data_IF_963006327436
#
_entry.id   IF_963006327436
#
_cell.length_a   1.000
_cell.length_b   1.000
_cell.length_c   1.000
_cell.angle_alpha   90.00
_cell.angle_beta   90.00
_cell.angle_gamma   90.00
#
_symmetry.space_group_name_H-M   'P 1'
#
loop_
_entity.id
_entity.type
_entity.pdbx_description
1 polymer ?
#
# COMPACT_ATOMS: atom_id res chain seq x y z
N UNK A 1 7.06 14.20 -40.99
CA UNK A 1 8.13 13.69 -40.31
C UNK A 1 7.50 12.61 -38.74
N UNK A 2 7.83 12.20 -38.60
CA UNK A 2 7.49 10.74 -37.38
C UNK A 2 8.88 11.43 -36.53
N UNK A 3 9.28 11.86 -35.53
CA UNK A 3 10.35 11.76 -34.73
C UNK A 3 10.60 10.51 -34.56
N UNK A 4 11.98 9.59 -34.70
CA UNK A 4 12.45 8.45 -34.43
C UNK A 4 12.85 8.25 -33.03
N UNK A 5 11.50 7.12 -32.51
CA UNK A 5 11.25 6.99 -30.92
C UNK A 5 12.41 6.28 -30.41
N UNK A 6 12.93 7.22 -29.33
CA UNK A 6 14.04 6.80 -29.02
C UNK A 6 13.97 5.43 -28.63
N UNK A 7 15.37 4.74 -28.25
CA UNK A 7 15.23 3.33 -28.02
C UNK A 7 14.71 3.40 -26.07
N UNK A 8 13.66 2.11 -25.95
CA UNK A 8 13.05 2.57 -24.78
C UNK A 8 13.93 1.57 -23.45
N UNK A 9 14.74 2.92 -22.55
CA UNK A 9 15.81 1.95 -21.71
C UNK A 9 15.14 1.08 -20.83
N UNK A 10 14.88 0.22 -21.03
CA UNK A 10 14.50 -0.91 -20.11
C UNK A 10 14.94 -1.33 -18.59
N UNK A 11 16.51 -0.58 -18.38
CA UNK A 11 17.00 -0.37 -17.38
C UNK A 11 16.60 0.51 -16.30
N UNK A 12 15.92 1.65 -17.03
CA UNK A 12 15.31 2.79 -16.15
C UNK A 12 14.40 2.50 -16.08
N UNK A 13 12.97 1.75 -16.73
CA UNK A 13 11.67 1.42 -16.42
C UNK A 13 12.13 0.35 -15.25
N UNK A 14 12.87 -0.37 -15.18
CA UNK A 14 12.91 -1.70 -13.94
C UNK A 14 13.43 -1.38 -12.36
N UNK A 15 14.61 -0.21 -12.89
CA UNK A 15 14.78 0.55 -11.44
C UNK A 15 14.21 1.52 -10.51
N UNK A 16 12.85 2.00 -11.93
CA UNK A 16 11.66 2.62 -11.02
C UNK A 16 10.71 2.42 -10.35
N UNK A 17 10.62 1.08 -11.35
CA UNK A 17 9.34 -0.32 -10.73
C UNK A 17 9.92 -0.81 -9.16
N UNK A 18 11.28 -1.09 -9.31
CA UNK A 18 11.91 -1.33 -7.95
C UNK A 18 12.30 0.08 -7.14
N UNK A 19 12.02 1.08 -7.43
CA UNK A 19 12.28 2.00 -6.47
C UNK A 19 10.93 2.36 -6.09
N UNK A 20 9.92 2.50 -6.30
CA UNK A 20 8.59 2.57 -5.97
C UNK A 20 7.98 1.65 -4.97
N UNK A 21 8.20 -0.11 -5.71
CA UNK A 21 7.95 -0.92 -4.75
C UNK A 21 8.99 -0.94 -3.34
N UNK A 22 10.15 -0.07 -3.35
CA UNK A 22 10.95 0.00 -1.89
C UNK A 22 10.13 0.89 -1.14
N UNK A 23 9.52 2.13 -1.88
CA UNK A 23 8.78 2.84 -1.21
C UNK A 23 7.19 2.59 -1.04
N UNK A 24 6.81 1.69 -1.56
CA UNK A 24 5.68 0.75 -0.87
C UNK A 24 5.82 0.14 0.35
N UNK A 25 6.93 -0.46 0.34
CA UNK A 25 7.24 -1.26 1.84
C UNK A 25 7.86 -0.52 2.56
N UNK A 26 8.33 0.55 2.65
CA UNK A 26 8.46 1.45 3.93
C UNK A 26 7.60 2.21 3.77
N UNK A 27 6.80 2.72 3.26
CA UNK A 27 5.08 2.58 3.73
C UNK A 27 4.70 2.41 4.32
N UNK A 28 4.70 0.98 4.46
CA UNK A 28 3.89 -0.18 4.97
C UNK A 28 4.34 -0.56 6.15
N UNK A 29 6.24 -0.31 6.69
CA UNK A 29 6.23 -0.69 7.75
C UNK A 29 6.05 0.34 8.25
N UNK A 30 6.28 1.67 8.32
CA UNK A 30 6.10 2.75 8.87
C UNK A 30 4.41 2.67 9.38
N UNK A 31 3.96 2.47 8.31
CA UNK A 31 2.33 2.63 8.71
C UNK A 31 1.70 1.19 9.69
N UNK A 32 2.33 -0.03 9.71
CA UNK A 32 2.30 -1.14 10.88
C UNK A 32 3.08 -0.56 12.00
N UNK A 33 3.99 -0.21 12.22
CA UNK A 33 4.76 0.34 13.25
C UNK A 33 4.10 1.70 14.05
N UNK A 34 3.45 2.57 13.61
CA UNK A 34 2.71 3.59 13.80
C UNK A 34 1.20 2.93 14.52
N UNK A 35 0.67 2.06 13.77
CA UNK A 35 -0.81 0.85 14.18
C UNK A 35 -0.55 0.23 15.42
N UNK A 36 0.69 -0.64 15.37
CA UNK A 36 0.76 -0.93 17.15
C UNK A 36 1.65 -0.36 18.07
N UNK A 37 2.17 1.29 18.04
CA UNK A 37 2.25 1.68 18.78
C UNK A 37 0.77 2.61 19.49
N UNK A 38 0.37 2.95 18.18
CA UNK A 38 -1.27 3.25 18.45
C UNK A 38 -2.01 2.26 19.31
N UNK A 39 -1.80 1.40 19.06
CA UNK A 39 -2.63 0.01 20.03
C UNK A 39 -2.19 -0.08 21.56
N UNK A 40 -0.95 0.29 21.62
CA UNK A 40 -0.14 -0.25 22.88
C UNK A 40 -0.44 0.93 23.60
N UNK A 41 -0.55 2.39 22.80
CA UNK A 41 -1.04 3.70 23.85
C UNK A 41 -1.86 3.37 24.30
N UNK A 42 -3.06 2.95 23.14
CA UNK A 42 -4.55 2.48 23.68
C UNK A 42 -4.72 1.32 24.76
N UNK A 43 -3.88 0.63 24.53
CA UNK A 43 -4.11 -0.41 25.93
C UNK A 43 -3.45 0.27 27.45
N UNK A 44 -2.23 1.04 27.42
CA UNK A 44 -1.73 1.66 28.52
C UNK A 44 -2.88 2.97 28.45
N UNK A 45 -3.47 3.29 27.92
CA UNK A 45 -4.53 4.43 28.46
C UNK A 45 -5.32 4.06 29.34
N UNK A 46 -5.67 4.19 30.85
CA UNK A 46 -6.79 4.61 31.53
C UNK A 46 -8.24 5.58 31.89
N UNK A 47 -7.81 6.52 30.63
CA UNK A 47 -8.86 7.57 30.73
C UNK A 47 -9.40 7.18 29.17
N UNK A 48 -10.56 7.02 29.34
CA UNK A 48 -11.94 6.95 27.69
C UNK A 48 -11.51 8.35 26.96
N UNK A 49 -11.71 9.57 27.47
CA UNK A 49 -11.72 10.74 26.73
C UNK A 49 -9.62 10.49 25.90
N UNK A 50 -8.63 9.76 26.88
CA UNK A 50 -7.69 10.07 26.40
C UNK A 50 -7.76 8.84 25.19
N UNK A 51 -8.01 7.56 25.19
CA UNK A 51 -8.72 6.22 24.71
C UNK A 51 -9.41 7.05 23.04
N UNK A 52 -10.26 7.63 23.34
CA UNK A 52 -10.83 8.08 22.13
C UNK A 52 -10.04 9.14 21.31
N UNK A 53 -9.36 10.00 21.93
CA UNK A 53 -8.26 10.76 21.29
C UNK A 53 -7.41 9.81 20.47
N UNK A 54 -6.61 8.83 21.41
CA UNK A 54 -5.86 8.47 21.02
C UNK A 54 -6.46 7.78 19.12
N UNK A 55 -7.67 6.90 19.59
CA UNK A 55 -8.40 6.04 18.26
C UNK A 55 -8.62 7.21 17.20
N UNK A 56 -8.83 8.52 17.49
CA UNK A 56 -9.11 9.38 16.12
C UNK A 56 -7.74 9.61 15.93
N UNK A 57 -6.80 10.04 16.43
CA UNK A 57 -5.46 10.24 16.09
C UNK A 57 -5.09 9.26 14.99
N UNK A 58 -5.13 8.03 15.27
CA UNK A 58 -4.69 6.87 14.68
C UNK A 58 -5.19 6.68 13.26
N UNK A 59 -6.79 6.83 13.64
CA UNK A 59 -7.47 6.86 12.07
C UNK A 59 -7.22 8.01 11.39
N UNK A 60 -7.44 8.91 11.91
CA UNK A 60 -6.50 10.19 10.74
C UNK A 60 -5.18 10.09 10.08
N UNK A 61 -4.63 9.31 10.53
CA UNK A 61 -3.14 8.99 10.34
C UNK A 61 -3.19 8.07 9.45
N UNK A 62 -3.74 6.79 9.26
CA UNK A 62 -4.00 5.58 8.82
C UNK A 62 -5.34 5.78 7.25
N UNK A 63 -5.81 6.77 7.33
CA UNK A 63 -6.70 7.12 6.19
C UNK A 63 -5.09 8.29 5.17
N UNK A 64 -4.42 9.12 5.78
CA UNK A 64 -3.66 9.83 5.11
C UNK A 64 -2.59 8.59 4.59
N UNK A 65 -1.78 7.56 5.35
CA UNK A 65 -1.19 6.87 4.76
C UNK A 65 -1.48 6.04 3.42
N UNK A 66 -3.13 5.66 4.06
CA UNK A 66 -3.56 4.55 2.86
C UNK A 66 -4.20 5.44 1.88
N UNK A 67 -3.66 6.72 1.30
CA UNK A 67 -3.91 7.47 0.22
C UNK A 67 -2.88 7.38 -0.25
N UNK A 68 -1.93 7.57 0.51
CA UNK A 68 -0.03 7.70 -0.13
C UNK A 68 0.08 6.02 -0.45
N UNK A 69 -0.41 5.11 0.24
CA UNK A 69 -0.31 3.64 -0.34
C UNK A 69 -0.84 3.36 -1.49
N UNK A 70 -2.60 3.57 -1.87
CA UNK A 70 -3.19 3.77 -2.81
C UNK A 70 -2.20 4.31 -4.03
N UNK A 71 -2.07 5.50 -4.12
CA UNK A 71 -1.58 6.37 -4.92
C UNK A 71 -0.19 5.59 -5.45
N UNK A 72 0.83 5.01 -4.53
CA UNK A 72 2.35 4.24 -5.03
C UNK A 72 1.80 2.86 -5.39
N UNK A 73 0.58 2.13 -4.75
CA UNK A 73 -0.06 1.11 -5.54
C UNK A 73 -0.32 1.29 -7.00
N UNK A 74 -1.50 2.48 -7.45
CA UNK A 74 -1.62 3.17 -8.92
C UNK A 74 -0.40 3.44 -9.85
N UNK A 75 0.71 4.10 -8.98
CA UNK A 75 1.94 4.55 -9.62
C UNK A 75 2.72 2.85 -10.54
N UNK A 76 2.70 2.17 -9.52
CA UNK A 76 3.49 0.61 -9.41
C UNK A 76 2.81 0.17 -10.78
N UNK A 77 1.29 -0.03 -10.35
CA UNK A 77 0.48 -0.71 -11.60
C UNK A 77 0.51 -0.26 -12.85
N UNK A 78 0.49 1.25 -13.42
CA UNK A 78 0.91 1.86 -14.69
C UNK A 78 2.15 1.95 -15.09
N UNK A 79 3.09 1.61 -14.43
CA UNK A 79 4.72 1.60 -14.92
C UNK A 79 4.56 0.37 -15.14
N UNK A 80 4.28 -0.66 -14.72
CA UNK A 80 3.82 -2.20 -14.76
C UNK A 80 3.04 -2.29 -15.90
N UNK A 81 1.85 -2.31 -16.13
CA UNK A 81 1.40 -2.29 -17.05
C UNK A 81 1.99 -1.30 -18.98
N UNK A 82 2.41 -0.41 -18.55
CA UNK A 82 3.58 0.12 -19.58
C UNK A 82 4.51 -1.12 -19.87
N UNK A 83 5.59 -1.10 -18.98
CA UNK A 83 6.73 -2.25 -19.50
C UNK A 83 6.12 -3.21 -19.47
N UNK A 84 4.85 -3.96 -19.40
CA UNK A 84 4.63 -5.10 -19.57
C UNK A 84 3.85 -4.83 -21.17
N UNK A 85 3.78 -4.12 -21.61
CA UNK A 85 2.68 -3.92 -23.19
C UNK A 85 3.88 -4.11 -24.23
N UNK A 86 5.07 -3.20 -23.97
CA UNK A 86 6.58 -2.93 -24.70
C UNK A 86 7.34 -4.19 -24.44
N UNK A 87 7.71 -4.30 -22.95
CA UNK A 87 8.85 -5.19 -23.03
C UNK A 87 8.47 -6.60 -23.93
N UNK A 88 9.75 -7.13 -24.49
CA UNK A 88 9.68 -8.21 -24.83
C UNK A 88 10.64 -9.25 -24.23
N UNK A 89 10.74 -9.02 -22.65
CA UNK A 89 11.50 -9.73 -22.19
C UNK A 89 11.08 -11.19 -21.73
N UNK A 90 12.29 -12.30 -21.86
CA UNK A 90 12.09 -13.74 -21.90
C UNK A 90 11.72 -14.31 -20.33
N UNK A 91 12.55 -13.65 -19.49
CA UNK A 91 12.26 -14.01 -18.01
C UNK A 91 11.02 -13.23 -17.56
N UNK A 92 10.41 -12.37 -17.80
CA UNK A 92 9.36 -11.66 -17.32
C UNK A 92 8.35 -12.67 -18.09
N UNK A 93 8.35 -12.74 -19.26
CA UNK A 93 6.94 -13.54 -19.86
C UNK A 93 7.18 -14.96 -18.96
N UNK A 94 8.24 -15.48 -18.32
CA UNK A 94 8.16 -16.58 -17.55
C UNK A 94 7.92 -16.22 -16.17
N UNK A 95 7.52 -14.93 -15.88
CA UNK A 95 7.26 -14.47 -14.00
C UNK A 95 5.50 -14.40 -15.03
N UNK A 96 5.12 -14.00 -15.90
CA UNK A 96 3.49 -13.68 -16.34
C UNK A 96 3.06 -14.96 -16.03
N UNK A 97 3.93 -15.68 -16.45
CA UNK A 97 2.72 -17.53 -16.83
C UNK A 97 3.10 -18.41 -15.18
N UNK A 98 3.83 -17.85 -14.42
CA UNK A 98 3.43 -18.24 -13.07
C UNK A 98 2.11 -17.07 -12.35
N UNK A 99 2.38 -16.06 -12.45
CA UNK A 99 1.49 -15.03 -12.07
C UNK A 99 0.12 -15.13 -12.41
N UNK A 100 0.05 -15.37 -13.88
CA UNK A 100 -1.29 -15.24 -14.21
C UNK A 100 -2.37 -16.54 -13.41
N UNK A 101 -2.07 -17.33 -13.03
CA UNK A 101 -2.41 -18.59 -12.26
C UNK A 101 -3.01 -17.75 -11.18
N UNK A 102 -2.75 -16.50 -10.42
CA UNK A 102 -3.33 -16.16 -9.62
C UNK A 102 -4.26 -14.93 -9.83
N UNK A 103 -5.63 -14.38 -9.55
CA UNK A 103 -6.50 -13.07 -9.50
C UNK A 103 -5.38 -12.04 -9.05
N UNK A 104 -5.16 -11.42 -9.98
CA UNK A 104 -4.49 -9.98 -9.89
C UNK A 104 -4.95 -8.99 -8.79
N UNK A 105 -5.93 -9.10 -7.93
CA UNK A 105 -5.88 -8.66 -6.79
C UNK A 105 -5.72 -9.10 -5.24
N UNK A 106 -4.78 -10.49 -5.54
CA UNK A 106 -4.22 -10.97 -4.67
C UNK A 106 -2.47 -11.01 -4.60
N UNK A 107 -2.13 -10.30 -5.70
CA UNK A 107 -0.74 -9.79 -5.91
C UNK A 107 0.09 -9.01 -4.51
N UNK A 108 1.13 -9.40 -3.85
CA UNK A 108 1.81 -8.26 -3.14
C UNK A 108 1.33 -7.26 -3.37
N UNK A 109 1.47 -6.57 -4.39
CA UNK A 109 1.47 -5.02 -4.29
C UNK A 109 0.08 -4.31 -4.05
N UNK A 110 -1.29 -4.56 -4.17
CA UNK A 110 -2.45 -4.28 -4.15
C UNK A 110 -2.92 -5.46 -2.58
N UNK A 111 -2.06 -6.37 -2.08
CA UNK A 111 -2.54 -6.72 -0.88
C UNK A 111 -1.85 -5.61 -0.13
N UNK A 112 -0.61 -5.20 -0.18
CA UNK A 112 0.40 -3.97 1.15
C UNK A 112 -0.24 -3.01 0.64
N UNK A 113 -1.08 -2.46 -0.73
CA UNK A 113 -0.99 -0.56 -0.95
C UNK A 113 -2.89 -0.83 -1.14
N UNK A 114 -3.52 -1.95 -0.97
CA UNK A 114 -4.75 -1.59 -0.95
C UNK A 114 -5.41 -2.47 -0.03
N UNK A 115 -5.10 -3.74 0.60
CA UNK A 115 -5.99 -4.86 1.17
C UNK A 115 -5.51 -4.74 2.56
N UNK A 116 -4.47 -4.31 3.10
CA UNK A 116 -3.55 -4.26 4.33
C UNK A 116 -4.38 -2.59 4.53
N UNK A 117 -3.97 -1.56 4.61
CA UNK A 117 -4.57 -0.10 5.40
C UNK A 117 -5.97 -0.41 5.24
N UNK A 118 -7.03 -1.01 4.32
CA UNK A 118 -8.23 -0.85 4.41
C UNK A 118 -8.68 -1.72 5.52
N UNK A 119 -8.74 -3.20 5.91
CA UNK A 119 -8.09 -3.66 7.31
C UNK A 119 -8.16 -3.17 8.47
N UNK A 120 -7.00 -2.84 8.59
CA UNK A 120 -6.47 -1.46 9.30
C UNK A 120 -7.70 -0.60 9.63
N UNK A 121 -7.55 0.35 9.16
CA UNK A 121 -8.71 1.45 8.74
C UNK A 121 -9.94 0.87 9.54
N UNK A 122 -10.51 -0.45 9.23
CA UNK A 122 -12.02 -0.78 9.34
C UNK A 122 -11.82 -1.73 10.77
N UNK A 123 -10.39 -1.91 11.38
CA UNK A 123 -10.27 -2.63 12.56
C UNK A 123 -10.47 -1.25 13.91
N UNK A 124 -10.05 0.06 13.17
CA UNK A 124 -9.62 0.87 14.04
C UNK A 124 -10.98 1.84 14.08
N UNK A 125 -12.04 1.71 13.32
CA UNK A 125 -13.40 2.27 13.14
C UNK A 125 -14.07 1.77 13.87
N UNK A 126 -14.27 0.09 13.90
CA UNK A 126 -14.90 -0.77 14.42
C UNK A 126 -14.67 -0.29 16.45
N UNK A 127 -13.36 -0.44 16.96
CA UNK A 127 -12.76 -0.14 17.86
C UNK A 127 -13.52 1.23 18.70
N UNK A 128 -13.36 2.52 17.58
CA UNK A 128 -13.83 3.58 18.17
C UNK A 128 -15.45 3.66 18.12
N UNK A 129 -16.01 2.62 17.11
CA UNK A 129 -17.16 2.51 17.51
C UNK A 129 -17.82 1.88 18.80
N UNK A 130 -17.38 1.00 19.41
CA UNK A 130 -17.14 0.37 19.98
C UNK A 130 -17.34 0.83 21.18
N UNK A 131 -16.33 1.72 21.84
CA UNK A 131 -15.91 2.69 23.13
C UNK A 131 -16.76 4.02 23.09
N UNK A 132 -17.52 4.63 21.94
CA UNK A 132 -18.48 5.37 22.25
C UNK A 132 -19.71 4.62 22.29
N UNK A 133 -19.90 3.56 22.32
CA UNK A 133 -21.46 2.93 23.13
C UNK A 133 -21.46 2.16 24.67
N UNK A 134 -19.91 1.89 24.60
CA UNK A 134 -19.43 1.17 25.97
C UNK A 134 -19.44 2.43 27.14
N UNK A 135 -19.57 3.95 26.41
CA UNK A 135 -19.29 4.66 27.70
C UNK A 135 -20.54 5.75 27.96
#
# INVERSE_FOLDING_TARGET
MSDPVAPIDWNKYRKRIEHEDGLLNARVNVFLVLNALGAAALGLSKSHAAQMIIAIVIMAVNILLGLCTLQTGQVIGGLTEEYIRDANDPIDRRVRKTLSRYPLALLPTPILGKWLPLTVCIGWFVGLVMMIFAS
#
